data_IF_831319911941
#
_entry.id   IF_831319911941
#
_cell.length_a   1.000
_cell.length_b   1.000
_cell.length_c   1.000
_cell.angle_alpha   90.00
_cell.angle_beta   90.00
_cell.angle_gamma   90.00
#
_symmetry.space_group_name_H-M   'P 1'
#
loop_
_entity.id
_entity.type
_entity.pdbx_description
1 polymer ?
#
# COMPACT_ATOMS: atom_id res chain seq x y z
N UNK A 1 43.23 25.87 -10.59
CA UNK A 1 42.39 26.29 -9.43
C UNK A 1 41.05 26.69 -9.34
N UNK A 2 40.11 26.12 -9.01
CA UNK A 2 38.89 26.91 -7.92
C UNK A 2 37.37 26.67 -9.25
N UNK A 3 36.52 26.01 -8.53
CA UNK A 3 35.00 25.57 -9.76
C UNK A 3 34.35 26.25 -9.90
N UNK A 4 33.31 26.45 -10.75
CA UNK A 4 31.96 26.96 -10.79
C UNK A 4 30.90 25.78 -9.69
N UNK A 5 30.72 26.37 -8.68
CA UNK A 5 28.71 26.00 -8.25
C UNK A 5 27.76 26.57 -8.80
N UNK A 6 26.91 25.96 -8.77
CA UNK A 6 25.09 26.59 -9.17
C UNK A 6 24.30 26.50 -10.38
N UNK A 7 23.69 25.41 -9.81
CA UNK A 7 21.91 24.77 -10.80
C UNK A 7 21.00 24.85 -9.90
N UNK A 8 20.57 25.44 -9.36
CA UNK A 8 19.75 25.41 -8.21
C UNK A 8 19.05 26.83 -8.69
N UNK A 9 18.49 27.03 -9.92
CA UNK A 9 17.02 27.70 -10.16
C UNK A 9 15.91 26.69 -11.17
N UNK A 10 15.15 27.03 -9.93
CA UNK A 10 13.94 26.14 -10.99
C UNK A 10 12.52 26.92 -9.81
N UNK A 11 12.97 27.54 -9.79
CA UNK A 11 11.25 28.49 -9.30
C UNK A 11 10.07 28.58 -10.41
N UNK A 12 9.22 27.75 -10.41
CA UNK A 12 7.93 28.14 -10.74
C UNK A 12 6.95 27.51 -9.95
N UNK A 13 6.16 27.80 -9.23
CA UNK A 13 5.23 27.66 -7.97
C UNK A 13 3.86 28.47 -9.38
N UNK A 14 2.91 27.43 -9.04
CA UNK A 14 1.59 27.37 -9.48
C UNK A 14 0.76 25.72 -9.65
N UNK A 15 0.20 24.85 -8.95
CA UNK A 15 0.22 23.49 -8.72
C UNK A 15 0.38 22.64 -7.69
N UNK A 16 0.51 23.24 -6.41
CA UNK A 16 1.17 23.22 -5.24
C UNK A 16 0.23 21.40 -4.51
N UNK A 17 -0.55 21.22 -4.87
CA UNK A 17 -1.50 19.95 -4.54
C UNK A 17 -1.30 18.27 -5.44
N UNK A 18 -0.13 18.65 -6.57
CA UNK A 18 -0.46 17.21 -7.11
C UNK A 18 0.94 17.20 -6.81
N UNK A 19 1.37 15.85 -6.32
CA UNK A 19 2.58 14.66 -6.38
C UNK A 19 2.73 14.93 -7.88
N UNK A 20 4.12 15.21 -8.31
CA UNK A 20 4.51 14.97 -10.02
C UNK A 20 5.26 13.66 -9.06
N UNK A 21 5.23 12.93 -10.57
CA UNK A 21 5.38 11.22 -10.37
C UNK A 21 7.01 11.80 -11.07
N UNK A 22 7.79 11.48 -9.38
CA UNK A 22 9.65 12.08 -9.83
C UNK A 22 9.89 10.40 -10.07
N UNK A 23 10.66 10.67 -11.21
CA UNK A 23 11.69 9.30 -11.38
C UNK A 23 12.66 8.81 -10.59
N UNK A 24 12.34 7.81 -9.18
CA UNK A 24 13.40 7.65 -8.85
C UNK A 24 14.76 7.41 -9.32
N UNK A 25 15.70 7.79 -8.71
CA UNK A 25 17.24 7.43 -9.63
C UNK A 25 17.25 5.99 -9.61
N UNK A 26 17.82 5.08 -10.57
CA UNK A 26 17.93 3.52 -10.20
C UNK A 26 18.77 3.32 -9.20
N UNK A 27 18.66 2.88 -8.09
CA UNK A 27 18.86 2.57 -6.77
C UNK A 27 20.64 1.96 -6.94
N UNK A 28 20.81 1.28 -7.68
CA UNK A 28 21.93 0.63 -8.39
C UNK A 28 23.10 1.88 -9.16
N UNK A 29 22.66 2.79 -9.87
CA UNK A 29 23.29 4.14 -10.62
C UNK A 29 23.40 5.19 -9.88
N UNK A 30 22.32 5.16 -8.74
CA UNK A 30 22.02 6.24 -7.78
C UNK A 30 23.41 6.68 -6.52
N UNK A 31 24.27 5.66 -6.43
CA UNK A 31 25.63 5.92 -5.69
C UNK A 31 26.35 4.81 -6.70
N UNK A 32 28.02 5.39 -6.69
CA UNK A 32 29.02 4.66 -6.90
C UNK A 32 29.08 3.58 -5.99
N UNK A 33 29.02 3.91 -4.65
CA UNK A 33 29.32 2.63 -3.80
C UNK A 33 28.48 1.09 -4.24
N UNK A 34 26.90 1.81 -4.25
CA UNK A 34 26.09 1.04 -5.10
C UNK A 34 26.53 0.14 -5.93
N UNK A 35 27.08 0.90 -6.85
CA UNK A 35 27.44 0.14 -8.38
C UNK A 35 28.78 -1.19 -8.18
N UNK A 36 29.52 -0.27 -6.71
CA UNK A 36 30.64 -1.04 -6.48
C UNK A 36 30.77 -2.24 -6.18
N UNK A 37 29.23 -2.36 -5.29
CA UNK A 37 29.01 -3.38 -4.22
C UNK A 37 27.93 -4.54 -5.20
N UNK A 38 27.54 -3.84 -6.17
CA UNK A 38 26.92 -4.88 -6.94
C UNK A 38 27.83 -5.80 -7.83
N UNK A 39 28.93 -5.10 -8.55
CA UNK A 39 30.15 -5.58 -9.13
C UNK A 39 30.99 -6.93 -8.14
N UNK A 40 30.97 -6.51 -6.55
CA UNK A 40 31.56 -7.54 -5.79
C UNK A 40 30.84 -8.45 -5.73
N UNK A 41 29.66 -8.12 -5.33
CA UNK A 41 28.67 -9.23 -5.40
C UNK A 41 28.30 -10.40 -6.65
N UNK A 42 28.36 -9.84 -7.59
CA UNK A 42 28.20 -10.43 -8.57
C UNK A 42 29.64 -11.39 -8.75
N UNK A 43 30.92 -10.86 -8.29
CA UNK A 43 32.40 -11.44 -8.68
C UNK A 43 31.90 -12.35 -7.54
N UNK A 44 31.88 -12.77 -6.16
CA UNK A 44 32.11 -13.66 -5.19
C UNK A 44 30.98 -14.43 -5.66
N UNK A 45 29.51 -14.03 -6.33
CA UNK A 45 28.59 -15.30 -7.12
C UNK A 45 29.05 -15.84 -8.10
N UNK A 46 29.80 -15.46 -8.77
CA UNK A 46 30.81 -16.43 -9.90
C UNK A 46 31.53 -17.39 -9.43
N UNK A 47 32.69 -16.69 -8.82
CA UNK A 47 33.34 -17.38 -8.45
C UNK A 47 32.99 -18.42 -7.26
N UNK A 48 31.93 -18.44 -6.53
CA UNK A 48 31.34 -19.91 -5.54
C UNK A 48 31.95 -19.32 -3.91
N UNK A 49 32.11 -17.78 -4.27
CA UNK A 49 32.69 -17.32 -2.72
C UNK A 49 31.60 -17.23 -1.64
N UNK A 50 30.29 -17.12 -2.28
CA UNK A 50 28.88 -16.61 -1.64
C UNK A 50 28.17 -17.95 -1.43
N UNK A 51 27.84 -18.20 -0.14
CA UNK A 51 26.83 -19.40 -0.42
C UNK A 51 25.11 -19.53 -1.43
N UNK A 52 25.68 -20.60 -2.31
CA UNK A 52 25.01 -21.02 -3.32
C UNK A 52 23.70 -20.92 -3.09
N UNK A 53 23.06 -21.53 -2.38
CA UNK A 53 21.90 -21.71 -1.02
C UNK A 53 21.79 -20.56 -0.14
N UNK A 54 20.61 -20.61 0.43
CA UNK A 54 19.88 -19.55 1.27
C UNK A 54 19.83 -20.82 2.56
N UNK A 55 21.08 -20.89 3.18
CA UNK A 55 20.47 -22.33 4.11
C UNK A 55 19.65 -21.82 5.03
N UNK A 56 19.72 -20.09 5.70
CA UNK A 56 18.47 -19.97 6.88
C UNK A 56 16.83 -19.98 6.43
N UNK A 57 17.23 -19.27 4.94
CA UNK A 57 15.43 -20.01 4.41
C UNK A 57 15.09 -20.84 4.19
N UNK A 58 15.74 -21.77 3.66
CA UNK A 58 16.07 -23.82 4.03
C UNK A 58 15.32 -24.06 5.32
N UNK A 59 16.01 -23.44 6.14
CA UNK A 59 15.58 -23.87 7.42
C UNK A 59 14.47 -23.35 8.04
N UNK A 60 13.86 -21.84 7.50
CA UNK A 60 13.06 -21.53 8.10
C UNK A 60 11.89 -22.17 7.41
N UNK A 61 11.97 -22.37 6.02
CA UNK A 61 10.79 -22.75 5.34
C UNK A 61 10.84 -24.46 5.72
N UNK A 62 11.41 -25.48 6.43
CA UNK A 62 11.13 -26.54 6.98
C UNK A 62 10.76 -26.42 8.27
N UNK A 63 11.22 -25.57 9.21
CA UNK A 63 10.44 -25.36 10.45
C UNK A 63 9.13 -25.12 10.32
N UNK A 64 8.44 -23.99 9.37
CA UNK A 64 7.33 -23.56 8.86
C UNK A 64 6.84 -24.89 8.37
N UNK A 65 6.91 -26.06 7.92
CA UNK A 65 6.53 -27.10 7.31
C UNK A 65 6.21 -27.92 8.65
N UNK A 66 7.26 -28.02 9.42
CA UNK A 66 6.94 -29.33 10.30
C UNK A 66 6.36 -28.54 11.75
N UNK A 67 5.98 -27.10 12.15
CA UNK A 67 5.13 -26.37 12.78
C UNK A 67 3.81 -26.55 12.05
N UNK A 68 3.67 -26.41 10.61
CA UNK A 68 2.46 -26.93 10.13
C UNK A 68 1.98 -28.11 10.07
N UNK A 69 2.65 -28.80 10.45
CA UNK A 69 2.34 -30.37 10.41
C UNK A 69 1.97 -30.59 11.59
N UNK A 70 2.63 -30.18 12.48
CA UNK A 70 2.15 -30.34 14.25
C UNK A 70 0.96 -29.52 14.22
N UNK A 71 0.58 -28.75 14.08
CA UNK A 71 -0.39 -28.14 13.56
C UNK A 71 -1.58 -28.87 14.02
N UNK A 72 -1.76 -29.59 12.21
CA UNK A 72 -2.51 -30.88 11.18
C UNK A 72 -2.64 -31.80 12.73
N UNK A 73 -1.74 -32.34 12.92
CA UNK A 73 -1.44 -33.86 13.91
C UNK A 73 -2.27 -33.14 15.28
N UNK A 74 -1.81 -32.01 16.00
CA UNK A 74 -2.46 -31.76 17.44
C UNK A 74 -4.18 -31.26 16.75
N UNK A 75 -4.63 -30.02 15.72
CA UNK A 75 -6.04 -30.52 15.26
C UNK A 75 -6.64 -31.64 15.41
N UNK A 76 -6.17 -32.96 14.64
CA UNK A 76 -6.52 -34.13 14.64
C UNK A 76 -6.90 -35.10 15.67
N UNK A 77 -5.93 -34.64 16.91
CA UNK A 77 -5.68 -34.94 17.93
C UNK A 77 -7.00 -34.33 18.97
N UNK A 78 -7.76 -32.99 18.73
CA UNK A 78 -8.49 -32.69 19.49
C UNK A 78 -9.56 -33.23 19.39
N UNK A 79 -10.58 -33.07 20.78
CA UNK A 79 -11.88 -33.61 20.69
C UNK A 79 -12.89 -33.08 19.61
N UNK A 80 -13.79 -33.55 18.82
CA UNK A 80 -14.79 -33.02 17.66
C UNK A 80 -15.37 -31.88 17.60
N UNK A 81 -15.52 -31.45 18.92
CA UNK A 81 -16.07 -30.64 19.73
C UNK A 81 -15.46 -29.30 19.98
N UNK A 82 -14.19 -29.19 19.86
CA UNK A 82 -13.64 -28.20 19.35
C UNK A 82 -13.21 -28.00 18.28
N UNK A 83 -13.11 -28.48 17.15
CA UNK A 83 -12.78 -27.97 15.68
C UNK A 83 -13.54 -27.37 14.85
N UNK A 84 -14.68 -27.19 15.15
CA UNK A 84 -15.51 -26.26 14.39
C UNK A 84 -15.40 -24.51 15.37
N UNK A 85 -14.79 -24.44 16.14
CA UNK A 85 -14.05 -22.62 16.94
C UNK A 85 -12.96 -22.65 16.22
N UNK A 86 -12.23 -23.82 16.31
CA UNK A 86 -10.61 -23.48 15.47
C UNK A 86 -10.52 -23.34 14.52
N UNK A 87 -11.66 -24.24 13.23
CA UNK A 87 -11.64 -23.81 12.13
C UNK A 87 -12.26 -21.88 12.05
N UNK A 88 -13.29 -21.63 12.55
CA UNK A 88 -13.62 -20.13 12.77
C UNK A 88 -12.57 -19.48 12.95
N UNK A 89 -11.99 -19.49 13.95
CA UNK A 89 -10.45 -18.70 14.01
C UNK A 89 -9.76 -18.58 13.04
N UNK A 90 -9.23 -19.67 12.57
CA UNK A 90 -8.31 -19.50 11.71
C UNK A 90 -8.96 -18.99 10.40
N UNK A 91 -9.61 -19.08 10.13
CA UNK A 91 -10.84 -18.28 9.03
C UNK A 91 -10.88 -16.80 9.46
N UNK A 92 -10.82 -16.30 10.60
CA UNK A 92 -11.09 -15.07 11.21
C UNK A 92 -9.54 -14.55 10.89
N UNK A 93 -8.71 -15.44 11.43
CA UNK A 93 -7.37 -14.76 10.95
C UNK A 93 -6.65 -14.79 9.50
N UNK A 94 -6.60 -15.47 8.44
CA UNK A 94 -6.48 -15.35 6.86
C UNK A 94 -7.23 -14.57 6.68
N UNK A 95 -8.53 -13.51 7.00
CA UNK A 95 -9.31 -12.83 6.63
C UNK A 95 -8.85 -11.30 7.02
N UNK A 96 -8.15 -11.68 7.90
CA UNK A 96 -7.20 -10.55 8.51
C UNK A 96 -6.04 -10.09 8.09
N UNK A 97 -5.23 -11.20 8.01
CA UNK A 97 -3.89 -11.31 7.12
C UNK A 97 -4.50 -10.91 5.90
N UNK A 98 -5.57 -11.25 5.42
CA UNK A 98 -5.14 -10.88 3.95
C UNK A 98 -5.80 -9.27 3.48
N UNK A 99 -6.32 -8.77 4.17
CA UNK A 99 -6.51 -7.42 4.88
C UNK A 99 -5.36 -6.59 4.85
N UNK A 100 -4.40 -7.10 5.79
CA UNK A 100 -3.20 -6.35 5.88
C UNK A 100 -2.16 -6.15 5.01
N UNK A 101 -1.89 -7.39 4.36
CA UNK A 101 -1.21 -7.98 3.37
C UNK A 101 -1.73 -7.10 1.81
N UNK A 102 -2.95 -5.88 1.77
CA UNK A 102 -3.37 -5.53 1.02
C UNK A 102 -2.28 -3.86 1.04
N UNK A 103 -1.75 -3.66 -0.36
CA UNK A 103 -0.81 -2.20 -0.26
C UNK A 103 -1.51 -1.40 0.17
N UNK A 104 -1.22 -0.10 0.80
CA UNK A 104 -1.61 1.17 1.46
C UNK A 104 -2.91 1.56 0.51
N UNK A 105 -2.12 2.12 -0.59
CA UNK A 105 -2.53 2.68 -2.35
C UNK A 105 -3.93 1.64 -2.55
N UNK A 106 -3.98 0.42 -2.28
CA UNK A 106 -5.58 -0.39 -2.59
C UNK A 106 -6.27 0.07 -1.74
N UNK A 107 -6.07 0.18 -0.53
CA UNK A 107 -7.24 0.59 0.67
C UNK A 107 -7.88 1.66 0.31
N UNK A 108 -6.42 2.84 0.63
CA UNK A 108 -6.98 4.21 0.43
C UNK A 108 -7.62 4.43 -1.01
N UNK A 109 -7.51 3.60 -2.06
CA UNK A 109 -8.31 4.01 -3.30
C UNK A 109 -9.80 3.78 -2.94
N UNK A 110 -9.75 2.82 -2.20
CA UNK A 110 -11.75 3.09 -1.60
C UNK A 110 -12.55 4.05 -1.26
N UNK A 111 -11.82 4.28 0.04
CA UNK A 111 -11.64 5.55 0.52
C UNK A 111 -12.23 6.64 -0.04
N UNK A 112 -11.13 6.84 -0.93
CA UNK A 112 -10.92 8.25 -1.82
C UNK A 112 -12.36 8.00 -2.74
N UNK A 113 -12.30 6.69 -3.17
CA UNK A 113 -13.53 6.76 -4.00
C UNK A 113 -15.15 7.33 -3.37
N UNK A 114 -15.48 6.81 -2.10
CA UNK A 114 -16.29 6.97 -1.20
C UNK A 114 -16.56 7.98 -1.02
N UNK A 115 -15.54 8.74 -0.57
CA UNK A 115 -15.92 10.41 -0.06
C UNK A 115 -15.97 11.13 -1.53
N UNK A 116 -15.42 10.85 -2.43
CA UNK A 116 -15.24 11.81 -3.77
C UNK A 116 -17.37 11.98 -3.79
N UNK A 117 -17.88 10.71 -4.17
CA UNK A 117 -19.44 10.50 -4.20
C UNK A 117 -20.29 11.14 -3.11
N UNK A 118 -19.50 11.35 -2.18
CA UNK A 118 -19.95 12.27 -0.60
C UNK A 118 -20.22 13.39 -0.80
N UNK A 119 -19.07 13.93 -1.35
CA UNK A 119 -18.51 15.09 -1.88
C UNK A 119 -19.90 15.67 -2.97
N UNK A 120 -19.74 15.00 -3.71
CA UNK A 120 -20.77 14.90 -4.75
C UNK A 120 -22.62 15.38 -4.67
N UNK A 121 -22.82 14.25 -3.78
CA UNK A 121 -23.90 14.04 -3.10
C UNK A 121 -24.27 15.60 -2.25
N UNK A 122 -23.80 15.84 -1.45
CA UNK A 122 -23.77 16.89 -1.10
C UNK A 122 -23.68 18.41 -1.52
N UNK A 123 -22.63 18.55 -2.56
CA UNK A 123 -23.19 19.26 -3.86
C UNK A 123 -24.29 19.39 -4.36
N UNK A 124 -25.09 18.37 -4.31
CA UNK A 124 -25.95 17.99 -5.60
C UNK A 124 -27.29 18.42 -4.27
N UNK A 125 -27.93 18.32 -2.93
CA UNK A 125 -28.20 18.78 -2.25
C UNK A 125 -27.92 20.04 -2.04
N UNK A 126 -27.42 20.44 -1.82
CA UNK A 126 -27.12 22.19 -1.51
C UNK A 126 -27.63 23.25 -2.65
N UNK A 127 -27.22 22.66 -3.97
CA UNK A 127 -27.91 22.90 -5.09
C UNK A 127 -29.52 23.32 -5.49
N UNK A 128 -30.12 21.76 -4.85
CA UNK A 128 -31.69 21.63 -5.30
C UNK A 128 -32.04 22.45 -4.06
N UNK A 129 -31.39 22.52 -2.77
CA UNK A 129 -32.13 23.53 -1.75
C UNK A 129 -32.24 25.14 -1.94
N UNK A 130 -30.86 25.51 -2.56
CA UNK A 130 -31.04 26.84 -3.08
C UNK A 130 -32.30 27.20 -4.26
N UNK A 131 -31.97 26.17 -5.64
CA UNK A 131 -33.33 26.24 -6.27
C UNK A 131 -34.83 26.27 -5.48
N UNK A 132 -35.11 25.04 -4.80
CA UNK A 132 -36.46 25.18 -4.34
C UNK A 132 -36.76 26.93 -3.51
N UNK A 133 -35.60 27.69 -2.46
CA UNK A 133 -35.56 28.57 -2.09
C UNK A 133 -35.75 29.59 -3.07
N UNK A 134 -35.17 30.05 -4.14
CA UNK A 134 -35.32 30.77 -5.34
C UNK A 134 -36.98 30.73 -6.09
N UNK A 135 -37.41 29.69 -6.04
CA UNK A 135 -38.73 29.35 -6.61
C UNK A 135 -39.40 29.68 -5.86
N UNK A 136 -39.85 29.83 -4.42
CA UNK A 136 -40.60 30.09 -3.37
C UNK A 136 -40.09 31.34 -3.25
N UNK A 137 -39.20 32.30 -3.09
CA UNK A 137 -39.31 33.70 -3.56
C UNK A 137 -39.64 34.42 -4.58
N UNK A 138 -39.79 33.83 -5.46
CA UNK A 138 -40.19 33.90 -6.95
C UNK A 138 -41.45 34.22 -6.56
N UNK A 139 -42.38 33.11 -6.06
CA UNK A 139 -43.83 32.95 -6.24
C UNK A 139 -44.42 33.93 -5.18
N UNK A 140 -43.25 34.57 -4.29
CA UNK A 140 -44.03 35.67 -3.08
C UNK A 140 -43.89 36.95 -3.65
N UNK A 141 -43.26 36.81 -4.63
CA UNK A 141 -42.85 38.13 -5.35
C UNK A 141 -44.10 38.95 -6.12
N UNK A 142 -45.27 38.18 -6.57
CA UNK A 142 -46.04 38.61 -7.24
C UNK A 142 -47.34 39.00 -6.61
N UNK A 143 -47.65 38.81 -5.26
CA UNK A 143 -48.55 38.76 -4.57
C UNK A 143 -48.37 39.76 -3.99
N UNK A 144 -47.62 41.61 -3.80
CA UNK A 144 -48.06 42.30 -3.16
C UNK A 144 -47.87 43.45 -4.61
#
# INVERSE_FOLDING_TARGET
MVPPHQGTEGRQQEGSDLIQPRRLPHPILASHQHRALHRELLFCHRRGLLPRSKPELLCVLDNKRTEQNLQIISLRRMPQQMFPVLQYELEEKKRSEGQQNVPEFVRVRGTLKQNKNVSDKNTFKMFNKTSREADHVRKNKHRN
#
